data_IF_005255140308
#
_entry.id   IF_005255140308
#
_cell.length_a   1.000
_cell.length_b   1.000
_cell.length_c   1.000
_cell.angle_alpha   90.00
_cell.angle_beta   90.00
_cell.angle_gamma   90.00
#
_symmetry.space_group_name_H-M   'P 1'
#
loop_
_entity.id
_entity.type
_entity.pdbx_description
1 polymer ?
#
# COMPACT_ATOMS: atom_id res chain seq x y z
N UNK A 1 0.01 17.04 -18.43
CA UNK A 1 1.26 16.60 -19.12
C UNK A 1 2.00 17.53 -20.32
N UNK A 2 3.38 17.23 -20.27
CA UNK A 2 4.06 18.32 -20.61
C UNK A 2 3.44 18.43 -22.18
N UNK A 3 3.42 19.18 -23.37
CA UNK A 3 3.13 19.21 -24.60
C UNK A 3 3.85 20.19 -24.93
N UNK A 4 3.58 19.71 -26.32
CA UNK A 4 4.27 20.95 -27.96
C UNK A 4 2.89 21.58 -28.25
N UNK A 5 2.87 22.86 -28.11
CA UNK A 5 1.90 23.95 -29.02
C UNK A 5 2.69 23.80 -30.35
N UNK A 6 1.50 24.18 -30.93
CA UNK A 6 1.60 23.83 -32.46
C UNK A 6 0.79 25.60 -33.11
N UNK A 7 1.11 26.00 -33.97
CA UNK A 7 0.56 27.24 -34.26
C UNK A 7 1.08 27.42 -35.92
N UNK A 8 -0.13 27.56 -36.62
CA UNK A 8 0.22 27.85 -38.50
C UNK A 8 0.52 28.54 -38.93
N UNK A 9 1.46 28.61 -39.34
CA UNK A 9 2.51 29.98 -40.28
C UNK A 9 4.21 29.40 -40.27
N UNK A 10 4.51 28.33 -41.23
CA UNK A 10 5.61 27.99 -41.45
C UNK A 10 6.44 26.58 -40.85
N UNK A 11 5.82 25.95 -40.60
CA UNK A 11 6.79 24.58 -40.27
C UNK A 11 6.68 23.63 -41.35
N UNK A 12 7.85 22.66 -41.65
CA UNK A 12 7.72 21.88 -43.08
C UNK A 12 7.03 20.59 -42.79
N UNK A 13 6.66 20.90 -41.66
CA UNK A 13 6.53 18.70 -41.00
C UNK A 13 4.57 18.94 -41.26
N UNK A 14 4.01 17.94 -41.30
CA UNK A 14 2.97 17.75 -40.91
C UNK A 14 2.32 17.87 -39.89
N UNK A 15 2.06 19.15 -38.82
CA UNK A 15 1.58 19.56 -37.60
C UNK A 15 0.55 18.42 -37.08
N UNK A 16 -0.29 17.84 -38.03
CA UNK A 16 -1.58 17.25 -37.78
C UNK A 16 -1.06 15.74 -37.60
N UNK A 17 -0.15 15.14 -37.99
CA UNK A 17 0.88 14.01 -37.23
C UNK A 17 1.01 13.87 -36.39
N UNK A 18 1.70 15.25 -35.79
CA UNK A 18 2.74 15.29 -34.44
C UNK A 18 1.88 15.49 -33.62
N UNK A 19 0.74 16.69 -33.76
CA UNK A 19 -0.39 16.38 -32.63
C UNK A 19 -1.40 15.36 -32.87
N UNK A 20 -1.53 14.19 -33.72
CA UNK A 20 -2.20 13.03 -33.57
C UNK A 20 -1.15 12.27 -32.83
N UNK A 21 -0.15 12.19 -32.61
CA UNK A 21 1.38 10.96 -32.36
C UNK A 21 1.00 11.75 -30.73
N UNK A 22 0.75 13.16 -30.46
CA UNK A 22 1.32 13.17 -28.93
C UNK A 22 -0.52 13.30 -28.49
N UNK A 23 -1.53 13.34 -29.06
CA UNK A 23 -2.60 12.92 -28.38
C UNK A 23 -3.13 11.72 -28.42
N UNK A 24 -2.86 10.89 -29.25
CA UNK A 24 -3.34 9.37 -29.43
C UNK A 24 -3.13 8.59 -28.09
N UNK A 25 -1.62 8.83 -27.50
CA UNK A 25 -1.35 7.72 -26.53
C UNK A 25 -1.97 8.75 -25.07
N UNK A 26 -2.12 10.41 -25.17
CA UNK A 26 -2.54 10.64 -23.66
C UNK A 26 -3.69 10.40 -23.72
N UNK A 27 -4.70 10.10 -24.87
CA UNK A 27 -6.50 9.94 -25.04
C UNK A 27 -6.71 8.42 -24.47
N UNK A 28 -5.47 7.71 -25.23
CA UNK A 28 -5.66 6.05 -24.68
C UNK A 28 -5.46 6.00 -23.15
N UNK A 29 -4.63 6.45 -22.45
CA UNK A 29 -4.20 7.03 -20.88
C UNK A 29 -5.56 7.24 -19.95
N UNK A 30 -5.98 8.37 -20.78
CA UNK A 30 -6.76 9.06 -20.38
C UNK A 30 -8.54 8.20 -19.94
N UNK A 31 -8.51 7.62 -21.29
CA UNK A 31 -9.63 6.75 -21.29
C UNK A 31 -9.58 5.15 -20.23
N UNK A 32 -7.89 4.92 -19.99
CA UNK A 32 -7.79 3.57 -19.52
C UNK A 32 -7.99 4.05 -17.87
N UNK A 33 -7.79 5.25 -17.49
CA UNK A 33 -7.97 6.00 -16.18
C UNK A 33 -9.10 6.03 -15.61
N UNK A 34 -9.46 6.96 -16.84
CA UNK A 34 -11.17 7.06 -16.48
C UNK A 34 -11.96 5.93 -16.09
N UNK A 35 -11.93 4.90 -16.86
CA UNK A 35 -12.48 3.05 -16.62
C UNK A 35 -11.87 2.78 -15.39
N UNK A 36 -10.66 3.07 -14.86
CA UNK A 36 -10.03 1.99 -14.13
C UNK A 36 -10.22 3.17 -12.94
N UNK A 37 -10.05 4.60 -12.54
CA UNK A 37 -10.57 5.28 -11.98
C UNK A 37 -12.38 5.64 -11.12
N UNK A 38 -13.59 4.87 -12.13
CA UNK A 38 -14.40 4.57 -11.59
C UNK A 38 -15.01 5.95 -11.78
N UNK A 39 -14.35 6.93 -13.42
CA UNK A 39 -14.74 8.09 -13.81
C UNK A 39 -14.57 9.28 -12.19
N UNK A 40 -13.62 8.85 -11.70
CA UNK A 40 -13.53 10.37 -10.69
C UNK A 40 -12.30 10.76 -11.33
N UNK A 41 -12.54 11.98 -10.82
CA UNK A 41 -11.63 13.15 -11.84
C UNK A 41 -10.27 12.81 -11.43
N UNK A 42 -9.96 13.29 -10.15
CA UNK A 42 -9.08 13.11 -9.28
C UNK A 42 -8.44 12.53 -8.12
N UNK A 43 -7.32 11.35 -8.22
CA UNK A 43 -6.97 10.45 -7.21
C UNK A 43 -5.68 10.19 -7.55
N UNK A 44 -5.32 9.56 -6.87
CA UNK A 44 -3.51 9.18 -6.20
C UNK A 44 -3.47 7.92 -6.91
N UNK A 45 -2.20 7.44 -7.52
CA UNK A 45 -1.82 5.92 -7.90
C UNK A 45 -1.42 5.44 -6.74
N UNK A 46 -0.98 5.57 -5.62
CA UNK A 46 -0.94 5.22 -4.51
C UNK A 46 -0.98 5.74 -3.31
N UNK A 47 -1.03 5.39 -1.84
CA UNK A 47 -1.30 6.44 -0.62
C UNK A 47 -0.30 7.17 -0.45
N UNK A 48 -0.39 8.91 -0.35
CA UNK A 48 0.42 9.14 0.22
C UNK A 48 1.58 8.69 1.49
N UNK A 49 2.84 8.40 1.22
CA UNK A 49 3.57 8.33 1.98
C UNK A 49 4.63 9.90 2.05
N UNK A 50 4.96 9.48 3.82
CA UNK A 50 6.51 10.76 3.70
C UNK A 50 7.44 10.12 5.39
N UNK A 51 8.31 10.22 5.18
CA UNK A 51 9.35 9.72 6.53
C UNK A 51 9.47 10.69 7.72
N UNK A 52 9.79 10.96 8.81
CA UNK A 52 9.89 12.56 9.52
C UNK A 52 11.39 12.13 9.60
N UNK A 53 11.92 13.86 9.02
CA UNK A 53 13.56 13.88 8.99
C UNK A 53 13.97 14.49 10.23
N UNK A 54 13.30 15.24 10.85
CA UNK A 54 13.48 16.56 11.88
C UNK A 54 12.61 16.59 12.79
N UNK A 55 12.52 16.99 14.01
CA UNK A 55 11.56 17.60 14.88
C UNK A 55 12.49 19.00 15.36
N UNK A 56 11.91 19.86 15.16
CA UNK A 56 12.60 21.52 15.82
C UNK A 56 11.41 21.83 17.13
N UNK A 57 11.60 21.38 18.44
CA UNK A 57 10.97 21.45 19.57
C UNK A 57 10.89 23.23 19.87
N UNK A 58 12.21 24.05 19.21
CA UNK A 58 12.16 25.67 19.47
C UNK A 58 11.26 25.95 19.00
N UNK A 59 11.22 26.02 17.50
CA UNK A 59 10.48 26.34 16.15
C UNK A 59 9.47 25.77 15.89
N UNK A 60 9.07 24.98 16.96
CA UNK A 60 7.46 23.66 16.99
C UNK A 60 7.71 23.73 15.31
N UNK A 61 7.98 23.36 14.83
CA UNK A 61 8.17 22.66 13.15
C UNK A 61 8.35 21.35 13.47
N UNK A 62 8.10 20.56 12.02
CA UNK A 62 8.40 19.36 12.14
C UNK A 62 8.78 18.76 10.39
N UNK A 63 10.16 18.55 10.31
CA UNK A 63 10.62 18.55 8.78
C UNK A 63 10.26 16.82 8.70
N UNK A 64 9.45 16.26 7.44
CA UNK A 64 9.39 15.55 6.80
C UNK A 64 9.82 15.29 5.18
N UNK A 65 10.72 14.42 4.74
CA UNK A 65 10.75 13.64 2.91
C UNK A 65 9.45 13.10 2.44
N UNK A 66 9.28 13.74 1.99
CA UNK A 66 7.41 12.85 1.32
C UNK A 66 7.82 12.00 -0.11
N UNK A 67 7.55 10.37 -0.34
CA UNK A 67 7.67 9.67 -1.01
C UNK A 67 7.35 10.58 -2.21
N UNK A 68 8.21 9.32 -4.05
CA UNK A 68 7.59 10.22 -5.17
C UNK A 68 6.33 9.41 -5.02
N UNK A 69 5.45 10.52 -5.87
CA UNK A 69 4.06 9.74 -6.25
C UNK A 69 3.58 10.22 -7.30
N UNK A 70 2.35 10.14 -7.80
CA UNK A 70 1.76 10.24 -8.99
C UNK A 70 0.36 11.13 -8.37
N UNK A 71 -0.04 11.74 -8.98
CA UNK A 71 -1.53 12.42 -9.34
C UNK A 71 -1.96 12.61 -10.32
N UNK A 72 -3.22 11.88 -10.23
CA UNK A 72 -3.97 11.80 -11.67
C UNK A 72 -5.41 13.13 -11.95
N UNK A 73 -5.54 13.68 -12.37
CA UNK A 73 -6.36 15.00 -12.60
C UNK A 73 -6.76 14.93 -14.04
N UNK A 74 -8.34 14.60 -14.03
CA UNK A 74 -8.91 14.49 -15.25
C UNK A 74 -8.02 13.78 -16.82
N UNK A 75 -7.75 12.34 -15.93
CA UNK A 75 -6.88 11.28 -16.51
C UNK A 75 -5.61 11.68 -17.16
N UNK A 76 -4.79 12.65 -16.50
CA UNK A 76 -3.86 13.10 -16.95
C UNK A 76 -3.06 12.53 -15.69
N UNK A 77 -1.51 12.15 -15.75
CA UNK A 77 -0.77 11.61 -14.75
C UNK A 77 -0.06 12.63 -14.64
N UNK A 78 0.62 13.38 -12.97
CA UNK A 78 1.30 14.38 -13.00
C UNK A 78 1.88 13.70 -11.99
N UNK A 79 3.63 14.20 -11.83
CA UNK A 79 4.53 13.66 -11.11
C UNK A 79 4.44 14.02 -10.16
N UNK A 80 4.21 14.06 -8.63
CA UNK A 80 4.81 14.37 -7.81
C UNK A 80 6.10 13.86 -7.02
N UNK A 81 6.93 15.36 -7.24
CA UNK A 81 8.53 15.20 -7.02
C UNK A 81 8.52 14.61 -5.60
N UNK A 82 9.53 13.66 -5.23
CA UNK A 82 9.96 13.85 -3.55
C UNK A 82 10.70 15.02 -3.22
N UNK A 83 9.84 15.60 -2.38
CA UNK A 83 9.92 16.96 -1.52
C UNK A 83 10.07 16.72 -0.05
N UNK A 84 11.12 17.64 0.19
CA UNK A 84 10.94 18.20 2.08
C UNK A 84 9.82 18.97 2.00
N UNK A 85 9.12 18.75 3.11
CA UNK A 85 8.55 20.15 3.59
C UNK A 85 8.53 20.12 4.86
N UNK A 86 8.16 21.05 5.67
CA UNK A 86 8.31 21.68 7.18
C UNK A 86 6.92 22.40 7.18
N UNK A 87 6.57 20.84 7.85
CA UNK A 87 5.00 21.61 9.30
C UNK A 87 5.37 22.28 10.35
N UNK A 88 3.92 23.44 10.51
CA UNK A 88 4.14 24.04 11.62
C UNK A 88 3.00 23.39 12.83
N UNK A 89 2.19 22.50 12.44
CA UNK A 89 1.44 21.87 13.34
C UNK A 89 1.19 20.30 12.25
N UNK A 90 1.18 19.38 13.18
CA UNK A 90 0.82 18.08 12.59
C UNK A 90 -0.63 17.74 12.24
N UNK A 91 -1.35 18.85 12.56
CA UNK A 91 -2.84 18.78 11.55
C UNK A 91 -2.85 19.47 10.96
N UNK A 92 -1.57 20.42 10.53
CA UNK A 92 -1.71 21.16 9.18
C UNK A 92 -1.85 20.15 7.40
N UNK A 93 -3.09 20.63 7.64
CA UNK A 93 -3.92 20.14 5.52
C UNK A 93 -2.48 20.17 4.33
N UNK A 94 -2.63 19.23 4.26
CA UNK A 94 -1.38 19.04 2.84
C UNK A 94 -2.06 18.91 1.87
N UNK A 95 -1.86 19.89 0.72
CA UNK A 95 -2.99 20.08 -0.51
C UNK A 95 -2.17 19.46 -1.97
N UNK A 96 -2.18 19.13 -2.81
CA UNK A 96 -1.76 18.97 -4.19
C UNK A 96 -2.46 19.71 -5.35
N UNK A 97 -1.90 20.01 -5.87
CA UNK A 97 -2.17 21.12 -7.07
C UNK A 97 -1.51 20.86 -8.21
N UNK A 98 -1.84 21.09 -9.54
CA UNK A 98 -1.18 21.24 -10.98
C UNK A 98 -0.77 22.75 -11.03
N UNK A 99 0.34 22.78 -11.48
CA UNK A 99 0.96 24.07 -12.05
C UNK A 99 1.19 24.25 -13.55
N UNK A 100 0.10 24.69 -14.58
CA UNK A 100 0.71 24.74 -15.70
C UNK A 100 0.99 26.38 -15.95
N UNK A 101 2.48 26.16 -16.69
CA UNK A 101 3.11 27.31 -17.40
C UNK A 101 3.29 26.90 -18.64
N UNK A 102 3.48 28.31 -19.90
CA UNK A 102 3.76 28.34 -21.20
C UNK A 102 5.02 28.84 -21.07
N UNK A 103 5.88 28.01 -22.14
CA UNK A 103 7.44 29.05 -22.25
C UNK A 103 7.80 28.35 -23.80
N UNK A 104 8.91 28.85 -23.83
CA UNK A 104 9.64 28.73 -25.54
C UNK A 104 8.80 29.65 -26.38
N UNK A 105 8.44 30.54 -25.84
CA UNK A 105 8.09 31.80 -26.84
C UNK A 105 8.77 32.02 -27.95
N UNK A 106 8.00 31.71 -29.27
CA UNK A 106 9.25 32.36 -30.66
C UNK A 106 8.09 33.40 -31.43
N UNK A 107 8.59 34.15 -32.15
CA UNK A 107 8.29 34.55 -33.38
C UNK A 107 8.42 34.33 -34.49
N UNK A 108 7.00 34.21 -35.04
CA UNK A 108 5.94 33.50 -36.25
C UNK A 108 6.81 34.03 -37.62
N UNK A 109 6.19 33.37 -38.51
CA UNK A 109 6.20 34.14 -40.10
C UNK A 109 5.19 35.24 -40.04
N UNK A 110 4.51 35.13 -39.24
CA UNK A 110 3.01 36.11 -39.26
C UNK A 110 3.69 37.31 -38.46
N UNK A 111 5.25 37.40 -37.69
CA UNK A 111 5.17 38.40 -36.75
C UNK A 111 4.71 38.12 -35.53
N UNK A 112 4.04 37.31 -35.05
CA UNK A 112 3.17 37.23 -33.62
C UNK A 112 4.15 36.03 -33.03
N UNK A 113 3.78 36.44 -31.40
CA UNK A 113 4.74 35.50 -30.65
C UNK A 113 3.69 35.01 -29.77
N UNK A 114 4.06 33.24 -29.68
CA UNK A 114 3.67 32.16 -29.85
C UNK A 114 4.33 31.59 -28.72
N UNK A 115 3.74 30.76 -27.48
CA UNK A 115 4.90 29.97 -26.90
C UNK A 115 4.45 28.80 -27.75
N UNK A 116 5.50 27.54 -27.38
CA UNK A 116 5.68 26.59 -28.47
C UNK A 116 5.67 25.51 -26.93
N UNK A 117 5.65 25.90 -26.42
CA UNK A 117 5.59 24.45 -24.62
C UNK A 117 4.82 25.08 -23.87
N UNK A 118 3.71 24.08 -23.48
CA UNK A 118 3.40 24.11 -21.83
C UNK A 118 3.92 22.89 -21.03
N UNK A 119 4.43 23.00 -19.96
CA UNK A 119 4.32 22.53 -18.68
C UNK A 119 3.57 22.33 -17.79
N UNK A 120 3.25 21.39 -17.10
CA UNK A 120 2.39 20.86 -16.72
C UNK A 120 2.71 20.44 -15.33
N UNK A 121 2.83 20.97 -14.10
CA UNK A 121 3.90 19.78 -12.39
C UNK A 121 2.54 19.95 -11.46
N UNK A 122 3.10 18.76 -10.77
CA UNK A 122 2.30 18.84 -9.30
C UNK A 122 3.27 19.54 -8.42
N UNK A 123 2.46 19.80 -7.40
CA UNK A 123 3.17 20.57 -6.30
C UNK A 123 2.61 20.58 -5.15
N UNK A 124 3.22 20.55 -4.29
CA UNK A 124 2.70 20.49 -2.65
C UNK A 124 2.98 21.77 -2.15
N UNK A 125 1.35 21.67 -1.15
CA UNK A 125 1.37 23.21 -0.46
C UNK A 125 0.65 22.71 1.23
N UNK A 126 0.93 23.22 2.29
CA UNK A 126 0.45 23.72 3.15
C UNK A 126 -1.05 24.80 2.75
N UNK A 127 -0.81 25.63 2.40
CA UNK A 127 -1.84 26.88 1.60
C UNK A 127 -2.36 25.89 0.46
N UNK A 128 -4.05 26.02 1.00
CA UNK A 128 -5.22 25.70 -0.03
C UNK A 128 -4.72 26.95 -1.44
N UNK A 129 -4.67 26.27 -2.30
CA UNK A 129 -4.82 27.60 -3.77
C UNK A 129 -5.59 26.96 -4.34
N UNK A 130 -6.32 27.45 -5.32
CA UNK A 130 -7.22 27.58 -6.53
C UNK A 130 -6.90 25.70 -7.12
N UNK A 131 -7.71 24.58 -7.64
CA UNK A 131 -7.59 23.66 -7.80
C UNK A 131 -6.41 22.64 -6.92
N UNK A 132 -6.39 23.56 -6.14
CA UNK A 132 -5.59 22.29 -5.33
C UNK A 132 -6.54 21.42 -4.23
N UNK A 133 -6.31 20.00 -4.06
CA UNK A 133 -7.06 19.11 -3.37
C UNK A 133 -6.59 18.71 -2.20
N UNK A 134 -7.13 18.51 -0.83
CA UNK A 134 -6.18 17.92 0.20
C UNK A 134 -6.38 15.94 -0.01
N UNK A 135 -4.73 16.13 0.35
CA UNK A 135 -3.95 14.83 -0.45
C UNK A 135 -4.91 13.73 0.87
N UNK A 136 -5.05 14.05 2.13
CA UNK A 136 -5.59 12.96 2.60
C UNK A 136 -6.93 12.62 2.49
N UNK A 137 -7.40 13.28 2.13
CA UNK A 137 -9.28 13.03 1.09
C UNK A 137 -9.24 12.19 -0.14
N UNK A 138 -7.62 12.54 -0.54
CA UNK A 138 -7.72 12.16 -1.93
C UNK A 138 -7.96 10.30 -2.22
N UNK A 139 -8.33 10.05 -2.79
CA UNK A 139 -9.06 8.18 -2.82
C UNK A 139 -7.46 7.90 -3.48
N UNK A 140 -6.91 6.77 -3.37
CA UNK A 140 -6.49 6.02 -4.28
C UNK A 140 -6.78 5.54 -5.36
N UNK A 141 -6.03 5.03 -6.65
CA UNK A 141 -6.67 3.91 -7.64
C UNK A 141 -7.36 3.02 -7.01
N UNK A 142 -5.96 1.89 -6.25
CA UNK A 142 -6.44 0.95 -5.49
C UNK A 142 -8.08 1.14 -4.63
N UNK A 143 -8.78 1.88 -4.07
CA UNK A 143 -10.14 2.76 -3.33
C UNK A 143 -10.99 2.37 -4.07
N UNK A 144 -10.44 3.06 -5.52
CA UNK A 144 -11.09 3.25 -6.36
C UNK A 144 -11.59 2.07 -7.29
N UNK A 145 -10.88 1.27 -7.70
CA UNK A 145 -11.10 -0.35 -7.99
C UNK A 145 -11.35 -1.03 -6.93
N UNK A 146 -11.16 -1.49 -5.89
CA UNK A 146 -11.35 -2.08 -4.94
C UNK A 146 -12.94 -2.76 -4.87
N UNK A 147 -14.08 -1.57 -4.55
CA UNK A 147 -15.39 -1.88 -4.52
C UNK A 147 -15.66 -2.80 -6.41
N UNK A 148 -15.26 -2.17 -7.22
CA UNK A 148 -15.56 -2.66 -8.55
C UNK A 148 -14.98 -3.98 -9.09
N UNK A 149 -13.80 -4.13 -8.56
CA UNK A 149 -13.36 -5.15 -8.12
C UNK A 149 -14.12 -6.37 -7.30
N UNK A 150 -15.65 -6.92 -7.53
CA UNK A 150 -15.98 -8.06 -7.20
C UNK A 150 -15.26 -8.97 -6.42
N UNK A 151 -14.13 -8.38 -5.80
CA UNK A 151 -13.84 -9.78 -4.73
C UNK A 151 -14.89 -9.16 -3.77
N UNK A 152 -15.96 -10.45 -3.69
CA UNK A 152 -17.14 -10.37 -3.16
C UNK A 152 -16.17 -10.67 -1.54
N UNK A 153 -16.32 -9.53 -0.86
CA UNK A 153 -16.17 -9.63 0.70
C UNK A 153 -16.63 -10.58 0.98
N UNK A 154 -16.13 -11.77 0.78
CA UNK A 154 -16.49 -13.59 1.61
C UNK A 154 -16.48 -12.69 3.09
N UNK A 155 -17.48 -12.40 3.64
CA UNK A 155 -17.23 -12.40 5.37
C UNK A 155 -16.85 -13.49 5.39
N UNK A 156 -15.72 -13.43 6.88
CA UNK A 156 -15.32 -14.43 7.49
C UNK A 156 -16.54 -15.51 7.53
N UNK A 157 -16.14 -16.18 7.03
CA UNK A 157 -16.93 -17.57 7.20
C UNK A 157 -16.13 -18.36 8.54
N UNK A 158 -17.05 -18.31 9.67
CA UNK A 158 -16.22 -19.12 10.84
C UNK A 158 -16.64 -20.68 10.54
N UNK A 159 -15.91 -20.74 9.73
CA UNK A 159 -15.22 -22.35 9.55
C UNK A 159 -14.69 -22.77 11.25
N UNK A 160 -15.56 -23.26 12.30
CA UNK A 160 -14.61 -24.09 12.61
C UNK A 160 -13.67 -25.32 11.82
N UNK A 161 -12.47 -24.64 12.05
CA UNK A 161 -11.34 -25.69 10.99
C UNK A 161 -11.44 -26.76 11.57
N UNK A 162 -12.07 -28.00 11.45
CA UNK A 162 -12.65 -29.09 12.66
C UNK A 162 -11.48 -30.30 11.85
N UNK A 163 -10.14 -29.78 10.88
CA UNK A 163 -9.10 -30.00 10.75
C UNK A 163 -7.83 -29.39 11.71
N UNK A 164 -7.89 -28.57 11.88
CA UNK A 164 -6.52 -28.06 13.59
C UNK A 164 -7.39 -28.25 14.84
N UNK A 165 -6.42 -29.08 15.36
CA UNK A 165 -6.86 -29.09 17.02
C UNK A 165 -5.50 -28.52 17.69
N UNK A 166 -6.12 -28.04 18.17
CA UNK A 166 -5.09 -27.29 19.32
C UNK A 166 -4.38 -28.01 20.30
N UNK A 167 -3.03 -27.99 20.87
CA UNK A 167 -2.69 -28.42 21.64
C UNK A 167 -1.41 -27.59 22.52
N UNK A 168 -0.84 -28.20 23.30
CA UNK A 168 -0.14 -27.29 24.44
C UNK A 168 -1.24 -26.67 25.10
N UNK A 169 -2.70 -26.81 25.30
CA UNK A 169 -3.53 -26.08 26.13
C UNK A 169 -4.08 -24.93 25.48
N UNK A 170 -3.47 -24.98 24.06
CA UNK A 170 -4.11 -23.39 23.69
C UNK A 170 -5.54 -23.88 22.90
N UNK A 171 -6.28 -22.72 22.95
CA UNK A 171 -7.43 -22.58 22.45
C UNK A 171 -7.75 -21.19 21.80
N UNK A 172 -9.27 -20.93 21.38
CA UNK A 172 -9.25 -19.61 20.77
C UNK A 172 -10.11 -20.04 19.19
N UNK A 173 -10.03 -19.46 18.41
CA UNK A 173 -10.38 -19.24 16.95
C UNK A 173 -9.43 -18.98 15.84
N UNK A 174 -9.71 -20.09 14.65
CA UNK A 174 -9.45 -20.08 13.75
C UNK A 174 -10.25 -19.51 12.51
N UNK A 175 -10.25 -18.51 11.77
CA UNK A 175 -10.93 -17.91 10.75
C UNK A 175 -10.28 -17.76 9.55
N UNK A 176 -11.71 -18.29 8.68
CA UNK A 176 -11.06 -18.44 7.14
C UNK A 176 -11.56 -17.34 6.21
N UNK A 177 -11.15 -16.47 5.72
CA UNK A 177 -11.33 -15.34 4.52
C UNK A 177 -11.09 -16.61 3.18
N UNK A 178 -11.68 -16.84 2.18
CA UNK A 178 -11.58 -17.64 0.90
C UNK A 178 -11.96 -16.16 -0.57
N UNK A 179 -10.42 -15.89 -1.12
CA UNK A 179 -10.94 -14.97 -2.42
C UNK A 179 -10.41 -15.60 -3.50
N UNK A 180 -10.70 -15.38 -4.35
CA UNK A 180 -10.02 -15.71 -5.64
C UNK A 180 -8.17 -15.70 -5.97
N UNK A 181 -7.86 -16.72 -6.14
CA UNK A 181 -6.74 -17.26 -5.70
C UNK A 181 -5.96 -17.10 -4.39
N UNK A 182 -6.14 -17.30 -3.34
CA UNK A 182 -5.69 -16.64 -2.42
C UNK A 182 -6.77 -17.36 -1.37
N UNK A 183 -6.08 -18.25 0.00
CA UNK A 183 -7.07 -18.27 1.22
C UNK A 183 -6.35 -17.22 2.54
N UNK A 184 -6.73 -16.69 3.39
CA UNK A 184 -6.46 -15.94 4.38
C UNK A 184 -6.96 -16.66 5.53
N UNK A 185 -5.91 -17.51 6.58
CA UNK A 185 -6.66 -17.85 7.44
C UNK A 185 -5.84 -16.67 8.97
N UNK A 186 -7.02 -16.28 9.96
CA UNK A 186 -6.78 -15.73 10.90
C UNK A 186 -6.64 -16.69 11.99
N UNK A 187 -5.59 -16.44 12.74
CA UNK A 187 -5.10 -17.62 13.88
C UNK A 187 -5.45 -16.83 15.03
N UNK A 188 -6.32 -16.82 16.09
CA UNK A 188 -6.28 -16.15 17.14
C UNK A 188 -6.48 -17.03 18.85
N UNK A 189 -4.78 -17.32 18.92
CA UNK A 189 -4.80 -18.68 20.07
C UNK A 189 -4.04 -17.94 21.75
N UNK A 190 -4.80 -18.83 22.56
CA UNK A 190 -3.63 -18.55 23.79
C UNK A 190 -4.01 -19.64 24.34
N UNK A 191 -3.09 -20.00 25.50
CA UNK A 191 -3.21 -21.27 26.09
C UNK A 191 -3.01 -21.27 27.93
N UNK A 192 -3.46 -21.79 27.95
CA UNK A 192 -3.13 -22.16 29.96
C UNK A 192 -2.04 -22.46 30.25
N UNK A 193 -1.44 -23.42 29.47
CA UNK A 193 -0.26 -24.36 29.81
C UNK A 193 0.95 -23.62 30.29
N UNK A 194 1.30 -23.83 31.14
CA UNK A 194 2.99 -23.67 31.96
C UNK A 194 4.06 -23.76 31.04
N UNK A 195 3.91 -25.41 30.26
CA UNK A 195 4.86 -25.99 30.07
C UNK A 195 4.62 -26.67 28.71
N UNK A 196 5.58 -27.26 27.67
CA UNK A 196 5.27 -27.59 26.32
C UNK A 196 4.93 -28.80 26.67
N UNK A 197 3.97 -30.00 26.28
CA UNK A 197 4.06 -31.32 26.65
C UNK A 197 4.21 -31.75 24.92
N UNK A 198 3.69 -31.38 23.68
CA UNK A 198 3.68 -32.35 22.86
C UNK A 198 4.99 -31.72 21.84
N UNK A 199 5.64 -31.03 22.68
CA UNK A 199 6.97 -30.48 21.60
C UNK A 199 7.10 -28.99 22.05
N UNK A 200 8.50 -28.56 22.38
CA UNK A 200 8.44 -27.35 21.76
C UNK A 200 7.93 -26.40 20.86
N UNK A 201 6.90 -25.44 21.40
CA UNK A 201 6.35 -24.76 19.68
C UNK A 201 5.69 -25.07 19.27
N UNK A 202 4.30 -26.34 18.89
CA UNK A 202 3.63 -27.17 18.66
C UNK A 202 2.48 -26.09 18.89
N UNK A 203 1.74 -25.93 18.13
CA UNK A 203 0.21 -24.92 18.43
C UNK A 203 -0.67 -25.46 18.13
N UNK A 204 -0.89 -26.19 17.15
CA UNK A 204 -2.19 -27.60 16.49
C UNK A 204 -1.44 -28.78 15.46
N UNK A 205 -2.35 -29.09 15.70
CA UNK A 205 -2.18 -30.81 14.26
C UNK A 205 -3.25 -30.68 13.75
N UNK A 206 -2.70 -30.88 12.65
CA UNK A 206 -3.78 -31.32 11.26
C UNK A 206 -3.58 -32.61 10.50
N UNK A 207 -4.67 -33.34 9.78
CA UNK A 207 -4.18 -34.24 8.97
C UNK A 207 -3.26 -33.76 7.91
N UNK A 208 -2.29 -34.71 7.66
CA UNK A 208 -1.81 -34.87 6.38
C UNK A 208 -2.32 -35.42 4.95
N UNK A 209 -2.19 -35.26 4.08
CA UNK A 209 -2.47 -36.04 2.84
C UNK A 209 -0.72 -36.49 2.70
N UNK A 210 -1.04 -37.29 1.70
CA UNK A 210 0.49 -38.07 1.41
C UNK A 210 1.08 -37.27 0.41
N UNK A 211 0.68 -35.82 -0.29
CA UNK A 211 1.69 -35.14 -0.76
C UNK A 211 2.51 -34.20 0.34
N UNK A 212 3.96 -34.20 -0.21
CA UNK A 212 4.36 -33.13 0.64
C UNK A 212 4.19 -31.84 0.46
N UNK A 213 3.75 -31.32 1.21
CA UNK A 213 3.25 -29.46 0.89
C UNK A 213 4.37 -28.84 1.40
N UNK A 214 4.84 -27.33 0.04
CA UNK A 214 5.80 -26.75 1.39
C UNK A 214 5.24 -26.42 2.39
N UNK A 215 6.68 -25.81 3.29
CA UNK A 215 5.93 -24.91 4.73
C UNK A 215 5.64 -23.86 4.54
N UNK A 216 4.44 -23.46 5.01
CA UNK A 216 3.52 -22.09 5.35
C UNK A 216 3.59 -21.53 6.15
N UNK A 217 3.98 -19.91 6.09
CA UNK A 217 4.67 -19.24 6.70
C UNK A 217 3.30 -18.38 7.51
N UNK A 218 3.36 -18.02 8.61
CA UNK A 218 2.25 -16.95 9.05
C UNK A 218 3.10 -15.54 9.22
N UNK A 219 2.46 -14.51 9.11
CA UNK A 219 2.97 -13.07 9.59
C UNK A 219 3.37 -13.64 10.97
N UNK A 220 4.73 -12.72 11.34
CA UNK A 220 5.73 -12.73 12.15
C UNK A 220 4.83 -11.78 13.85
N UNK A 221 4.91 -12.25 14.76
CA UNK A 221 4.32 -11.97 16.08
C UNK A 221 5.32 -11.67 17.37
N UNK A 222 4.89 -10.75 18.13
CA UNK A 222 5.88 -11.05 19.31
C UNK A 222 5.56 -11.76 20.15
N UNK A 223 6.19 -12.40 20.95
CA UNK A 223 5.77 -14.08 22.01
C UNK A 223 6.95 -13.03 23.23
N UNK A 224 6.58 -13.82 24.39
CA UNK A 224 7.14 -13.66 25.96
C UNK A 224 6.74 -12.73 26.86
N UNK A 225 7.41 -12.52 27.87
CA UNK A 225 6.47 -11.91 29.11
C UNK A 225 7.02 -10.58 29.74
N UNK A 226 6.21 -9.67 29.73
CA UNK A 226 6.39 -7.63 30.02
C UNK A 226 7.25 -7.59 30.74
N UNK A 227 7.73 -8.25 31.71
CA UNK A 227 8.16 -7.68 33.39
C UNK A 227 10.04 -9.10 33.29
N UNK A 228 10.85 -8.12 33.31
CA UNK A 228 12.27 -8.28 33.51
C UNK A 228 12.59 -9.88 33.75
N UNK A 229 13.00 -10.11 32.78
CA UNK A 229 14.05 -11.15 32.39
C UNK A 229 13.86 -12.34 31.64
N UNK A 230 12.12 -12.37 30.89
CA UNK A 230 11.58 -13.39 29.98
C UNK A 230 12.50 -12.32 28.34
N UNK A 231 12.91 -13.16 27.67
CA UNK A 231 13.00 -12.42 26.21
C UNK A 231 11.85 -12.68 25.52
N UNK A 232 11.79 -11.34 24.94
CA UNK A 232 10.81 -11.41 23.78
C UNK A 232 11.03 -11.61 22.63
N UNK A 233 10.57 -12.46 21.71
CA UNK A 233 11.48 -13.23 20.30
C UNK A 233 9.72 -12.84 19.36
N UNK A 234 10.58 -12.42 18.31
CA UNK A 234 9.51 -12.12 16.96
C UNK A 234 9.76 -13.87 16.54
N UNK A 235 8.89 -14.43 16.27
CA UNK A 235 8.18 -15.81 15.98
C UNK A 235 7.07 -15.65 14.62
N UNK A 236 7.14 -16.83 14.59
CA UNK A 236 5.59 -16.73 12.79
C UNK A 236 5.10 -18.33 12.98
N UNK A 237 4.38 -18.86 12.81
CA UNK A 237 3.98 -20.18 12.77
C UNK A 237 4.45 -20.72 11.70
N UNK A 238 4.68 -21.55 11.26
CA UNK A 238 5.43 -22.82 9.79
C UNK A 238 4.07 -24.12 10.09
N UNK A 239 3.29 -23.98 9.29
CA UNK A 239 2.68 -25.06 8.95
C UNK A 239 3.53 -26.03 8.16
N UNK A 240 3.52 -27.05 8.71
CA UNK A 240 4.39 -28.61 7.90
C UNK A 240 4.07 -29.41 8.61
N UNK A 241 4.36 -30.56 7.84
CA UNK A 241 4.43 -32.33 7.78
C UNK A 241 3.10 -32.26 9.23
N UNK A 242 1.93 -31.73 9.21
CA UNK A 242 0.63 -31.60 9.84
C UNK A 242 0.53 -31.38 11.26
N UNK A 243 1.43 -30.33 11.67
CA UNK A 243 1.66 -29.71 12.58
C UNK A 243 2.19 -28.17 12.05
N UNK A 244 1.23 -27.08 13.39
CA UNK A 244 1.86 -25.50 13.45
C UNK A 244 2.38 -25.57 14.27
N UNK A 245 4.29 -25.18 13.86
CA UNK A 245 4.72 -24.84 14.84
C UNK A 245 5.38 -23.60 15.21
N UNK A 246 5.51 -22.61 15.84
CA UNK A 246 5.85 -21.37 16.40
C UNK A 246 7.57 -21.81 16.12
N UNK A 247 8.14 -21.05 15.49
CA UNK A 247 9.44 -20.79 14.65
C UNK A 247 9.99 -19.31 14.74
N UNK A 248 11.12 -19.09 15.29
CA UNK A 248 11.90 -17.83 15.81
C UNK A 248 13.41 -17.39 15.55
N UNK A 249 13.40 -16.75 16.18
CA UNK A 249 14.99 -16.39 15.39
C UNK A 249 16.08 -16.99 16.86
N UNK A 250 15.70 -17.01 18.15
CA UNK A 250 16.39 -17.80 18.95
C UNK A 250 16.59 -19.60 19.17
N UNK A 251 15.67 -19.99 18.08
CA UNK A 251 15.42 -21.30 17.94
C UNK A 251 14.17 -21.70 18.65
N UNK A 252 13.83 -23.14 18.77
CA UNK A 252 12.98 -23.74 19.58
C UNK A 252 12.89 -23.67 21.23
N UNK A 253 14.29 -23.89 21.59
CA UNK A 253 14.90 -23.76 23.20
C UNK A 253 14.32 -23.19 23.96
N UNK A 254 14.85 -21.64 23.26
CA UNK A 254 14.48 -20.72 23.50
C UNK A 254 13.29 -19.71 23.76
N UNK A 255 11.88 -20.66 23.36
CA UNK A 255 10.70 -20.25 23.13
C UNK A 255 9.82 -19.94 24.69
N UNK A 256 9.54 -18.99 25.15
CA UNK A 256 8.49 -18.86 26.31
C UNK A 256 7.85 -20.00 26.50
N UNK A 257 7.46 -20.05 27.79
CA UNK A 257 5.99 -20.86 28.19
C UNK A 257 5.18 -21.10 27.09
N UNK A 258 3.69 -21.88 26.75
CA UNK A 258 3.02 -21.75 25.73
C UNK A 258 1.67 -20.78 26.44
N UNK A 259 1.41 -20.20 27.61
CA UNK A 259 0.59 -19.49 27.76
C UNK A 259 1.39 -17.98 27.88
N UNK A 260 3.27 -17.52 27.91
CA UNK A 260 3.25 -16.45 27.50
C UNK A 260 3.39 -16.43 26.06
N UNK A 261 2.67 -17.65 25.39
CA UNK A 261 3.54 -17.15 23.89
C UNK A 261 1.83 -17.18 22.96
N UNK A 262 1.13 -15.90 23.36
CA UNK A 262 -0.36 -15.45 22.47
C UNK A 262 -0.32 -15.33 21.14
N UNK A 263 -0.92 -15.81 20.41
CA UNK A 263 -0.99 -16.03 19.27
C UNK A 263 -1.83 -15.08 18.40
N UNK A 264 -1.67 -14.09 17.88
CA UNK A 264 -2.06 -13.34 16.73
C UNK A 264 -1.84 -12.71 15.41
N UNK A 265 -2.10 -13.73 13.83
CA UNK A 265 -1.52 -13.92 13.07
C UNK A 265 -2.25 -14.73 12.00
N UNK A 266 -2.27 -13.85 10.69
CA UNK A 266 -2.51 -14.10 9.32
C UNK A 266 -1.63 -15.03 8.53
N UNK A 267 -2.59 -16.25 7.86
CA UNK A 267 -1.58 -16.74 6.83
C UNK A 267 -2.32 -16.11 5.81
N UNK A 268 -1.42 -16.42 4.86
CA UNK A 268 -1.76 -15.94 3.10
C UNK A 268 -1.42 -17.49 2.25
N UNK A 269 -2.49 -17.89 2.15
CA UNK A 269 -2.47 -19.20 1.12
C UNK A 269 -2.69 -18.86 -0.31
N UNK A 270 -2.00 -18.92 -1.46
CA UNK A 270 -2.10 -18.95 -2.49
C UNK A 270 -2.88 -20.49 -2.88
N UNK A 271 -3.71 -20.14 -3.44
CA UNK A 271 -5.19 -21.12 -4.05
C UNK A 271 -4.95 -21.44 -5.63
#
# INVERSE_FOLDING_TARGET
MNKILFSEGGQPLYIDDIKTLQENPANQMSALLQALGANTSVFLLDRFQGELKKIDQSAATTTFQTKKNWLVLDGVIHEIKETTLVAHSWNDPLYVGVRKSNSDVRTFEDGQEHACRETAEAFLSFEKTEGAFNVFELKTLFDLIGPKMKVESQEWKEEDDAFSHPVNGYHGTIRNKRGPGFLIKKISLESDNTEWTDGPGVVFKYPTTRVPVPPIFSESFLVGVKNKDGQRQIVCIMQADGEGKIVGTLGDSSLPAPMNCTIETYFFIPT
#
